data_IF_039857640908
#
_entry.id   IF_039857640908
#
_cell.length_a   1.000
_cell.length_b   1.000
_cell.length_c   1.000
_cell.angle_alpha   90.00
_cell.angle_beta   90.00
_cell.angle_gamma   90.00
#
_symmetry.space_group_name_H-M   'P 1'
#
loop_
_entity.id
_entity.type
_entity.pdbx_description
1 polymer ?
#
# COMPACT_ATOMS: atom_id res chain seq x y z
N UNK A 1 59.45 33.50 10.84
CA UNK A 1 58.40 33.44 11.00
C UNK A 1 58.15 34.36 12.37
N UNK A 2 57.73 35.22 12.42
CA UNK A 2 57.51 36.30 13.44
C UNK A 2 56.02 35.33 14.15
N UNK A 3 56.17 34.70 15.22
CA UNK A 3 54.56 34.54 15.91
C UNK A 3 54.69 35.92 16.69
N UNK A 4 53.12 36.68 15.94
CA UNK A 4 52.56 36.93 16.51
C UNK A 4 52.34 36.87 18.19
N UNK A 5 52.56 37.16 19.60
CA UNK A 5 52.04 36.69 20.54
C UNK A 5 50.79 37.52 21.21
N UNK A 6 49.69 36.81 20.90
CA UNK A 6 48.26 37.85 21.33
C UNK A 6 48.38 37.87 22.50
N UNK A 7 48.41 38.52 23.14
CA UNK A 7 48.34 38.98 24.91
C UNK A 7 47.41 38.64 25.75
N UNK A 8 47.02 37.53 24.83
CA UNK A 8 45.93 36.63 25.67
C UNK A 8 46.90 35.54 26.67
N UNK A 9 48.05 35.18 26.01
CA UNK A 9 49.12 34.10 26.61
C UNK A 9 49.78 34.58 27.93
N UNK A 10 49.65 36.06 27.96
CA UNK A 10 50.16 36.49 29.82
C UNK A 10 49.19 37.25 29.96
N UNK A 11 47.91 36.83 30.28
CA UNK A 11 47.12 36.60 31.07
C UNK A 11 46.68 37.79 31.60
N UNK A 12 47.05 39.44 30.65
CA UNK A 12 47.07 40.88 31.16
C UNK A 12 45.65 41.06 30.78
N UNK A 13 45.00 40.31 29.64
CA UNK A 13 43.79 40.86 29.50
C UNK A 13 42.71 40.11 29.17
N UNK A 14 41.46 40.25 29.53
CA UNK A 14 40.09 39.28 29.92
C UNK A 14 40.00 38.94 28.29
N UNK A 15 39.26 37.81 28.27
CA UNK A 15 38.83 37.24 27.12
C UNK A 15 37.70 38.03 26.39
N UNK A 16 36.53 38.96 27.52
CA UNK A 16 35.81 39.75 27.53
C UNK A 16 36.46 40.77 26.46
N UNK A 17 37.62 41.44 27.05
CA UNK A 17 38.06 42.55 26.62
C UNK A 17 38.60 42.64 25.22
N UNK A 18 39.66 41.04 25.12
CA UNK A 18 40.21 40.76 23.73
C UNK A 18 39.12 40.70 22.80
N UNK A 19 37.61 40.10 23.10
CA UNK A 19 37.05 40.18 22.02
C UNK A 19 36.07 41.80 21.76
N UNK A 20 36.15 42.38 22.99
CA UNK A 20 35.68 43.77 22.55
C UNK A 20 36.51 44.46 21.62
N UNK A 21 37.76 44.50 21.93
CA UNK A 21 38.73 45.17 21.13
C UNK A 21 38.82 44.23 19.51
N UNK A 22 39.00 43.17 19.40
CA UNK A 22 38.74 42.58 18.45
C UNK A 22 37.33 43.18 17.36
N UNK A 23 35.96 43.48 17.89
CA UNK A 23 34.89 43.54 17.36
C UNK A 23 35.34 45.39 17.25
N UNK A 24 35.69 45.97 18.14
CA UNK A 24 36.13 47.57 17.75
C UNK A 24 36.68 47.60 16.24
N UNK A 25 38.16 46.89 16.20
CA UNK A 25 38.75 47.18 15.29
C UNK A 25 37.55 46.64 14.14
N UNK A 26 37.22 45.92 13.86
CA UNK A 26 36.25 45.12 13.14
C UNK A 26 35.45 46.07 12.68
N UNK A 27 34.71 46.70 13.48
CA UNK A 27 33.41 47.88 12.90
C UNK A 27 34.42 48.85 12.33
N UNK A 28 35.60 49.47 12.77
CA UNK A 28 36.11 50.52 12.11
C UNK A 28 36.53 50.16 10.71
N UNK A 29 37.19 48.64 10.70
CA UNK A 29 36.92 48.62 9.16
C UNK A 29 36.51 47.89 7.51
N UNK A 30 34.98 48.26 8.97
CA UNK A 30 33.58 47.78 7.79
C UNK A 30 33.54 46.33 7.51
N UNK A 31 34.45 45.53 8.68
CA UNK A 31 34.46 43.70 7.92
C UNK A 31 33.17 43.41 9.13
N UNK A 32 32.27 42.17 8.06
CA UNK A 32 31.22 41.60 8.69
C UNK A 32 31.09 41.29 10.18
N UNK A 33 30.38 41.59 10.99
CA UNK A 33 30.70 41.20 12.28
C UNK A 33 30.18 39.92 12.67
N UNK A 34 30.81 38.93 13.16
CA UNK A 34 29.79 37.30 13.35
C UNK A 34 28.55 37.71 13.66
N UNK A 35 27.60 36.98 13.37
CA UNK A 35 26.25 36.90 13.34
C UNK A 35 26.34 36.26 15.13
N UNK A 36 25.37 36.76 16.25
CA UNK A 36 25.88 36.47 17.52
C UNK A 36 24.65 35.20 18.18
N UNK A 37 24.06 35.36 17.63
CA UNK A 37 23.10 34.13 17.83
C UNK A 37 22.69 32.89 16.93
N UNK A 38 24.35 32.41 16.22
CA UNK A 38 23.91 31.32 15.34
C UNK A 38 23.32 29.80 16.28
N UNK A 39 22.46 29.02 16.04
CA UNK A 39 22.37 27.83 16.61
C UNK A 39 23.32 27.18 16.91
N UNK A 40 24.54 27.20 16.41
CA UNK A 40 25.70 25.80 16.76
C UNK A 40 26.35 27.04 18.07
N UNK A 41 26.32 28.17 18.22
CA UNK A 41 26.48 28.59 19.34
C UNK A 41 26.36 28.48 21.10
N UNK A 42 27.39 27.67 21.46
CA UNK A 42 27.16 27.19 23.05
C UNK A 42 25.78 27.91 23.78
N UNK A 43 25.56 27.34 25.07
CA UNK A 43 23.74 27.76 25.97
C UNK A 43 25.10 28.69 26.63
N UNK A 44 26.41 28.50 27.13
CA UNK A 44 26.75 29.37 28.23
C UNK A 44 27.52 30.48 27.59
N UNK A 45 27.65 30.53 26.47
CA UNK A 45 28.40 31.42 25.60
C UNK A 45 27.03 32.59 25.03
N UNK A 46 26.18 32.52 24.77
CA UNK A 46 24.10 32.90 25.20
C UNK A 46 24.27 33.60 25.72
N UNK A 47 24.42 32.85 26.78
CA UNK A 47 23.96 33.81 28.55
C UNK A 47 24.82 34.63 28.50
N UNK A 48 25.99 34.45 28.62
CA UNK A 48 27.23 35.21 28.71
C UNK A 48 27.08 36.83 28.27
N UNK A 49 27.29 36.31 26.92
CA UNK A 49 26.50 37.40 25.73
C UNK A 49 25.56 38.19 26.19
N UNK A 50 24.02 37.86 26.63
CA UNK A 50 23.02 38.27 27.08
C UNK A 50 23.11 39.09 28.31
N UNK A 51 24.10 38.64 29.68
CA UNK A 51 24.36 39.32 30.80
C UNK A 51 25.51 40.36 30.31
N UNK A 52 26.33 40.49 29.83
CA UNK A 52 27.77 41.21 29.19
C UNK A 52 27.38 42.43 28.26
N UNK A 53 26.16 42.24 27.62
CA UNK A 53 25.92 43.21 26.45
C UNK A 53 24.04 44.21 27.47
N UNK A 54 24.40 43.53 28.21
CA UNK A 54 22.79 44.25 28.97
C UNK A 54 23.31 45.45 29.09
N UNK A 55 22.96 47.02 28.87
CA UNK A 55 22.83 48.18 28.52
C UNK A 55 24.21 48.78 27.86
N UNK A 56 24.64 48.08 26.98
CA UNK A 56 25.65 48.40 25.78
C UNK A 56 25.26 48.65 24.41
N UNK A 57 24.36 47.95 23.74
CA UNK A 57 23.51 47.67 22.50
C UNK A 57 22.19 48.11 22.84
N UNK A 58 22.25 48.98 22.52
CA UNK A 58 20.99 49.55 21.63
C UNK A 58 20.53 48.39 20.20
N UNK A 59 19.50 47.94 20.54
CA UNK A 59 19.19 47.13 19.40
C UNK A 59 18.94 47.92 18.08
N UNK A 60 20.06 47.74 17.10
CA UNK A 60 20.19 48.59 16.16
C UNK A 60 19.18 48.16 15.13
N UNK A 61 18.65 49.15 14.70
CA UNK A 61 17.31 49.67 13.61
C UNK A 61 16.55 48.91 13.03
N UNK A 62 17.40 47.29 12.69
CA UNK A 62 16.82 46.65 11.78
C UNK A 62 16.86 45.29 12.91
N UNK A 63 17.22 44.88 13.62
CA UNK A 63 16.86 43.79 14.37
C UNK A 63 15.78 43.42 14.82
N UNK A 64 14.64 44.53 15.03
CA UNK A 64 13.60 43.80 15.31
C UNK A 64 12.58 43.75 13.85
N UNK A 65 12.88 44.32 12.79
CA UNK A 65 12.57 44.19 11.57
C UNK A 65 13.19 42.40 10.59
N UNK A 66 14.36 42.32 10.91
CA UNK A 66 14.82 41.07 10.32
C UNK A 66 13.91 39.73 11.26
N UNK A 67 13.50 40.12 12.33
CA UNK A 67 12.64 38.83 13.04
C UNK A 67 11.20 38.89 12.66
N UNK A 68 11.09 39.41 12.55
CA UNK A 68 9.03 39.71 12.24
C UNK A 68 9.23 39.38 10.41
N UNK A 69 10.20 39.74 10.04
CA UNK A 69 9.82 39.07 8.43
C UNK A 69 10.45 37.43 8.62
N UNK A 70 11.28 37.29 9.46
CA UNK A 70 11.46 35.71 9.98
C UNK A 70 10.37 34.96 10.00
N UNK A 71 9.46 35.34 11.38
CA UNK A 71 8.32 35.30 11.65
C UNK A 71 7.10 35.05 10.47
N UNK A 72 7.02 36.07 9.91
CA UNK A 72 6.31 36.19 8.88
C UNK A 72 6.23 35.13 7.62
N UNK A 73 7.50 34.81 7.62
CA UNK A 73 8.09 33.78 6.28
C UNK A 73 7.85 32.48 7.20
N UNK A 74 7.48 32.39 8.57
CA UNK A 74 7.42 31.12 9.05
C UNK A 74 6.38 30.66 9.05
N UNK A 75 5.09 31.34 9.22
CA UNK A 75 3.68 31.55 9.40
C UNK A 75 2.95 31.06 8.05
N UNK A 76 3.49 32.14 6.63
CA UNK A 76 3.04 31.46 5.47
C UNK A 76 3.79 30.20 5.33
N UNK A 77 5.01 29.59 5.56
CA UNK A 77 5.59 28.23 5.34
C UNK A 77 4.26 27.16 5.75
N UNK A 78 4.01 27.56 7.25
CA UNK A 78 2.92 26.71 7.84
C UNK A 78 1.76 27.06 7.76
N UNK A 79 1.18 27.60 7.20
CA UNK A 79 -0.33 27.89 6.41
C UNK A 79 0.23 26.92 5.06
N UNK A 80 0.66 27.19 4.49
CA UNK A 80 1.10 26.55 3.06
C UNK A 80 1.09 25.01 3.10
N UNK A 81 2.00 24.16 4.72
CA UNK A 81 1.98 22.78 4.47
C UNK A 81 0.56 22.20 5.21
N UNK A 82 -0.40 23.55 5.93
CA UNK A 82 -1.59 22.94 5.80
C UNK A 82 -2.13 23.18 5.04
N UNK A 83 -2.50 23.59 4.12
CA UNK A 83 -3.30 23.62 2.88
C UNK A 83 -3.00 22.14 2.10
N UNK A 84 -1.64 22.22 1.84
CA UNK A 84 -1.10 20.57 1.65
C UNK A 84 -1.91 19.86 2.01
N UNK A 85 -1.26 19.54 3.38
CA UNK A 85 -2.33 18.45 4.25
C UNK A 85 -3.50 18.38 4.06
N UNK A 86 -4.30 19.66 4.11
CA UNK A 86 -5.74 18.98 3.93
C UNK A 86 -6.35 18.78 2.29
N UNK A 87 -5.60 19.37 1.37
CA UNK A 87 -6.16 18.93 0.05
C UNK A 87 -5.45 17.35 0.08
N UNK A 88 -4.27 16.78 0.32
CA UNK A 88 -4.06 15.55 0.19
C UNK A 88 -5.12 14.54 0.86
N UNK A 89 -5.57 15.16 1.94
CA UNK A 89 -6.72 14.68 2.91
C UNK A 89 -7.83 14.23 2.23
N UNK A 90 -8.33 15.24 1.49
CA UNK A 90 -9.31 15.24 1.19
C UNK A 90 -9.31 14.44 -0.51
N UNK A 91 -8.58 14.34 -1.23
CA UNK A 91 -7.87 13.45 -2.23
C UNK A 91 -7.71 12.07 -1.92
N UNK A 92 -7.38 11.99 -1.05
CA UNK A 92 -6.99 10.46 -0.08
C UNK A 92 -8.47 9.61 -0.08
N UNK A 93 -9.49 10.83 0.90
CA UNK A 93 -10.86 10.21 0.99
C UNK A 93 -11.45 10.07 -0.32
N UNK A 94 -11.41 10.86 -1.36
CA UNK A 94 -12.09 10.78 -2.60
C UNK A 94 -11.55 9.27 -3.24
N UNK A 95 -10.18 8.78 -3.24
CA UNK A 95 -9.67 7.63 -3.89
C UNK A 95 -10.12 6.40 -3.39
N UNK A 96 -10.49 6.68 -1.80
CA UNK A 96 -10.95 5.57 -0.79
C UNK A 96 -12.37 5.22 -1.33
N UNK A 97 -13.12 6.80 -1.50
CA UNK A 97 -14.60 6.44 -2.56
C UNK A 97 -15.03 5.84 -3.35
N UNK A 98 -13.77 6.13 -4.36
CA UNK A 98 -13.51 5.32 -5.55
C UNK A 98 -13.50 4.19 -5.47
N UNK A 99 -12.27 3.70 -5.18
CA UNK A 99 -11.83 2.32 -4.81
C UNK A 99 -13.09 1.59 -4.17
N UNK A 100 -13.70 1.99 -3.43
CA UNK A 100 -15.40 1.42 -2.49
C UNK A 100 -15.88 1.12 -3.28
N UNK A 101 -16.35 2.12 -4.67
CA UNK A 101 -16.84 1.89 -5.38
C UNK A 101 -16.48 0.22 -6.64
N UNK A 102 -15.72 0.84 -6.73
CA UNK A 102 -14.91 -0.79 -7.55
C UNK A 102 -14.90 -2.01 -7.25
N UNK A 103 -14.52 -1.96 -5.58
CA UNK A 103 -14.76 -3.38 -5.23
C UNK A 103 -16.14 -3.66 -5.67
N UNK A 104 -16.61 -2.93 -4.92
CA UNK A 104 -18.55 -3.18 -4.98
C UNK A 104 -18.66 -3.19 -6.05
N UNK A 105 -18.27 -2.74 -7.05
CA UNK A 105 -18.69 -3.50 -8.67
C UNK A 105 -18.02 -5.17 -9.02
N UNK A 106 -16.67 -5.32 -8.37
CA UNK A 106 -15.72 -6.27 -8.58
C UNK A 106 -16.56 -7.35 -7.98
N UNK A 107 -17.06 -7.49 -6.48
CA UNK A 107 -17.65 -8.38 -6.02
C UNK A 107 -19.11 -8.62 -6.17
N UNK A 108 -20.03 -7.61 -6.82
CA UNK A 108 -20.57 -7.86 -7.90
C UNK A 108 -20.56 -9.08 -9.12
N UNK A 109 -19.90 -8.52 -9.28
CA UNK A 109 -19.56 -9.31 -11.26
C UNK A 109 -19.28 -10.71 -10.59
N UNK A 110 -18.16 -10.97 -9.65
CA UNK A 110 -17.75 -12.03 -8.77
C UNK A 110 -18.72 -12.99 -8.47
N UNK A 111 -19.79 -12.75 -7.84
CA UNK A 111 -20.89 -13.16 -7.77
C UNK A 111 -21.58 -13.43 -8.25
N UNK A 112 -22.38 -13.00 -9.78
CA UNK A 112 -22.65 -13.25 -10.44
C UNK A 112 -22.07 -14.54 -11.21
N UNK A 113 -20.67 -14.37 -11.41
CA UNK A 113 -19.57 -15.20 -12.39
C UNK A 113 -19.73 -16.67 -10.91
N UNK A 114 -20.22 -16.68 -10.23
CA UNK A 114 -19.72 -17.76 -9.19
C UNK A 114 -21.36 -18.25 -9.24
N UNK A 115 -22.84 -17.37 -9.18
CA UNK A 115 -23.86 -18.27 -9.68
C UNK A 115 -23.99 -18.85 -10.87
N UNK A 116 -23.58 -18.21 -12.08
CA UNK A 116 -23.42 -19.16 -13.33
C UNK A 116 -22.46 -20.25 -13.66
N UNK A 117 -21.41 -20.25 -12.88
CA UNK A 117 -20.93 -21.83 -12.56
C UNK A 117 -21.73 -22.51 -12.15
N UNK A 118 -22.46 -21.95 -11.04
CA UNK A 118 -23.04 -23.06 -9.96
C UNK A 118 -24.48 -23.65 -11.30
N UNK A 119 -25.07 -23.07 -11.50
CA UNK A 119 -25.87 -23.17 -12.20
C UNK A 119 -25.44 -24.17 -13.96
N UNK A 120 -24.03 -24.24 -14.42
CA UNK A 120 -23.47 -24.80 -15.37
C UNK A 120 -22.94 -26.11 -14.70
N UNK A 121 -22.65 -26.19 -13.61
CA UNK A 121 -22.15 -27.30 -13.17
C UNK A 121 -23.33 -28.41 -12.35
N UNK A 122 -24.87 -27.61 -12.05
CA UNK A 122 -26.08 -28.21 -12.07
C UNK A 122 -26.44 -28.53 -13.28
N UNK A 123 -26.23 -28.40 -14.17
CA UNK A 123 -27.42 -28.56 -15.61
C UNK A 123 -25.90 -29.50 -16.32
N UNK A 124 -24.62 -29.90 -16.36
CA UNK A 124 -23.86 -31.13 -16.43
C UNK A 124 -24.24 -32.38 -15.65
N UNK A 125 -24.05 -31.81 -14.37
CA UNK A 125 -25.00 -33.11 -13.47
C UNK A 125 -25.92 -33.66 -13.91
N UNK A 126 -27.20 -33.05 -14.04
CA UNK A 126 -28.29 -33.35 -14.82
C UNK A 126 -28.17 -33.75 -16.21
N UNK A 127 -27.53 -33.73 -16.96
CA UNK A 127 -26.98 -34.08 -18.59
C UNK A 127 -26.53 -35.40 -18.05
N UNK A 128 -25.54 -35.18 -17.22
CA UNK A 128 -24.98 -36.65 -16.98
C UNK A 128 -25.72 -37.58 -16.30
N UNK A 129 -26.89 -37.67 -15.35
CA UNK A 129 -27.43 -38.04 -14.54
C UNK A 129 -28.54 -38.93 -15.61
N UNK A 130 -29.01 -37.45 -16.77
CA UNK A 130 -29.66 -38.18 -17.86
C UNK A 130 -29.12 -39.74 -18.57
N UNK A 131 -28.18 -39.05 -19.28
CA UNK A 131 -27.09 -40.29 -19.97
C UNK A 131 -27.41 -41.20 -19.22
N UNK A 132 -26.68 -41.52 -17.86
CA UNK A 132 -26.43 -42.38 -17.07
C UNK A 132 -28.08 -43.67 -16.92
N UNK A 133 -29.23 -42.96 -16.78
CA UNK A 133 -30.30 -43.34 -16.45
C UNK A 133 -30.90 -44.29 -18.34
N UNK A 134 -30.51 -43.46 -19.03
CA UNK A 134 -30.64 -43.63 -20.40
C UNK A 134 -29.80 -45.33 -20.52
N UNK A 135 -28.47 -45.23 -20.01
CA UNK A 135 -27.57 -46.24 -20.49
C UNK A 135 -27.94 -47.65 -19.91
N UNK A 136 -28.42 -47.23 -18.66
CA UNK A 136 -29.15 -48.23 -17.71
C UNK A 136 -30.70 -48.81 -18.53
N UNK A 137 -31.34 -48.19 -18.79
CA UNK A 137 -32.35 -48.50 -19.72
C UNK A 137 -32.46 -49.46 -20.98
N UNK A 138 -31.15 -48.75 -21.41
CA UNK A 138 -31.57 -49.41 -23.02
C UNK A 138 -30.25 -50.80 -22.53
N UNK A 139 -29.39 -50.47 -22.15
CA UNK A 139 -28.80 -52.12 -21.54
C UNK A 139 -29.86 -53.25 -20.72
N UNK A 140 -30.80 -52.82 -19.93
CA UNK A 140 -32.00 -53.47 -19.55
C UNK A 140 -32.81 -53.99 -20.74
N UNK A 141 -32.97 -53.57 -21.77
CA UNK A 141 -33.72 -53.89 -23.10
C UNK A 141 -33.10 -54.44 -23.95
N UNK A 142 -31.58 -54.36 -24.22
CA UNK A 142 -30.97 -55.29 -24.85
C UNK A 142 -30.89 -56.34 -24.08
N UNK A 143 -30.16 -56.81 -22.87
CA UNK A 143 -30.55 -57.86 -22.20
C UNK A 143 -31.57 -58.69 -21.84
N UNK A 144 -33.12 -57.70 -22.35
CA UNK A 144 -34.74 -58.39 -22.43
C UNK A 144 -34.27 -59.21 -23.94
N UNK A 145 -34.12 -58.39 -24.46
CA UNK A 145 -34.14 -59.07 -26.55
C UNK A 145 -33.41 -60.17 -26.47
N UNK A 146 -32.11 -60.43 -25.71
CA UNK A 146 -30.88 -61.42 -25.65
C UNK A 146 -31.68 -62.45 -25.00
N UNK A 147 -32.53 -61.95 -23.64
CA UNK A 147 -33.02 -63.74 -23.44
C UNK A 147 -34.23 -63.80 -23.94
N UNK A 148 -34.91 -63.17 -25.00
CA UNK A 148 -35.89 -63.67 -25.50
C UNK A 148 -35.54 -64.74 -26.91
N UNK A 149 -34.58 -63.67 -27.39
CA UNK A 149 -33.50 -64.70 -28.22
C UNK A 149 -33.37 -65.69 -28.44
N UNK A 150 -32.81 -65.94 -27.05
CA UNK A 150 -32.18 -67.34 -26.43
C UNK A 150 -33.26 -68.24 -26.27
N UNK A 151 -34.35 -67.88 -25.62
CA UNK A 151 -35.61 -68.66 -24.82
C UNK A 151 -36.17 -69.32 -26.60
N UNK A 152 -36.23 -68.28 -27.23
CA UNK A 152 -36.94 -68.51 -28.67
C UNK A 152 -35.74 -69.99 -29.39
N UNK A 153 -34.53 -69.66 -29.39
CA UNK A 153 -33.61 -70.69 -30.10
C UNK A 153 -33.57 -71.88 -29.40
N UNK A 154 -33.61 -71.78 -28.15
CA UNK A 154 -34.14 -73.08 -27.12
C UNK A 154 -35.42 -73.88 -27.55
N UNK A 155 -36.72 -73.34 -28.12
CA UNK A 155 -37.59 -73.72 -27.75
C UNK A 155 -37.64 -74.49 -29.61
N UNK A 156 -36.83 -73.83 -30.11
CA UNK A 156 -37.05 -74.27 -31.75
C UNK A 156 -36.18 -75.33 -31.76
N UNK A 157 -35.07 -75.53 -31.07
CA UNK A 157 -34.47 -76.87 -31.15
C UNK A 157 -34.84 -77.65 -30.13
N UNK A 158 -35.39 -78.04 -28.96
CA UNK A 158 -36.46 -78.77 -28.86
C UNK A 158 -37.97 -79.13 -29.46
N UNK A 159 -38.50 -78.47 -30.27
CA UNK A 159 -39.25 -78.59 -31.21
C UNK A 159 -38.80 -79.34 -32.36
N UNK A 160 -37.84 -79.08 -32.78
CA UNK A 160 -36.47 -79.79 -33.94
C UNK A 160 -36.37 -81.33 -33.29
N UNK A 161 -35.99 -81.30 -32.14
CA UNK A 161 -35.80 -82.53 -31.85
C UNK A 161 -36.75 -83.21 -31.45
N UNK A 162 -38.17 -82.90 -31.01
CA UNK A 162 -39.31 -83.61 -30.66
C UNK A 162 -39.92 -83.91 -31.77
N UNK A 163 -39.70 -83.01 -33.09
CA UNK A 163 -39.94 -83.77 -34.56
C UNK A 163 -39.42 -84.97 -35.34
N UNK A 164 -38.14 -84.82 -34.85
CA UNK A 164 -37.04 -85.69 -35.46
C UNK A 164 -37.27 -87.24 -34.45
N UNK A 165 -37.42 -87.11 -33.21
CA UNK A 165 -38.03 -88.76 -32.51
C UNK A 165 -39.03 -89.19 -32.74
N UNK A 166 -40.24 -88.03 -33.68
CA UNK A 166 -41.38 -88.53 -34.38
C UNK A 166 -41.23 -89.20 -35.60
N UNK A 167 -40.59 -88.48 -36.56
CA UNK A 167 -40.07 -89.20 -37.71
C UNK A 167 -39.10 -90.61 -37.28
N UNK A 168 -38.15 -90.97 -36.93
CA UNK A 168 -38.07 -92.06 -36.37
C UNK A 168 -38.44 -92.93 -35.92
N UNK A 169 -40.38 -92.65 -35.28
CA UNK A 169 -41.19 -93.91 -34.78
C UNK A 169 -42.33 -94.22 -36.07
N UNK A 170 -41.74 -93.66 -37.26
CA UNK A 170 -42.95 -93.71 -38.51
C UNK A 170 -42.04 -95.02 -39.55
N UNK A 171 -41.17 -95.42 -39.48
CA UNK A 171 -40.35 -96.50 -40.25
C UNK A 171 -40.32 -97.83 -39.59
#
# INVERSE_FOLDING_TARGET
MKKFATDHENGRVSYAEHIRRAWKTRRILGEPVPNRFRPECSRDYKEWLKKSLVGTIEPGPNVPHIITDVGAKHQIRLHQLQEKFDRNELEHQRRHSEDAKVIAQLKQELQKSRQCMSELDDSMEQQIQSVERFIHQEGARLARDHLWANRYAMWEEVSIAKRSRLGERSG
#
